data_IF_216772589893
#
_entry.id   IF_216772589893
#
_cell.length_a   1.000
_cell.length_b   1.000
_cell.length_c   1.000
_cell.angle_alpha   90.00
_cell.angle_beta   90.00
_cell.angle_gamma   90.00
#
_symmetry.space_group_name_H-M   'P 1'
#
loop_
_entity.id
_entity.type
_entity.pdbx_description
1 polymer ?
#
# COMPACT_ATOMS: atom_id res chain seq x y z
N UNK A 1 16.53 7.57 11.91
CA UNK A 1 16.32 7.35 10.47
C UNK A 1 15.38 7.57 9.49
N UNK A 2 15.07 8.42 8.28
CA UNK A 2 14.07 8.41 7.98
C UNK A 2 13.63 7.49 6.49
N UNK A 3 13.22 6.10 6.91
CA UNK A 3 13.11 5.64 5.29
C UNK A 3 11.76 5.34 5.36
N UNK A 4 11.23 5.43 3.90
CA UNK A 4 9.89 5.17 3.37
C UNK A 4 9.88 3.62 3.39
N UNK A 5 10.91 2.47 3.15
CA UNK A 5 10.68 1.37 3.22
C UNK A 5 10.17 0.93 4.82
N UNK A 6 10.93 1.23 5.60
CA UNK A 6 10.06 0.94 7.15
C UNK A 6 9.12 1.16 7.38
N UNK A 7 8.48 2.52 7.47
CA UNK A 7 7.12 2.88 7.15
C UNK A 7 6.11 2.05 6.20
N UNK A 8 6.40 1.52 5.12
CA UNK A 8 6.13 0.42 3.90
C UNK A 8 5.99 -0.92 4.64
N UNK A 9 6.69 -1.14 5.28
CA UNK A 9 6.82 -2.77 6.62
C UNK A 9 5.50 -2.92 7.35
N UNK A 10 5.83 -0.43 8.33
CA UNK A 10 4.84 -0.81 9.59
C UNK A 10 3.77 -0.84 9.15
N UNK A 11 3.32 -0.21 7.86
CA UNK A 11 1.71 -0.15 7.46
C UNK A 11 1.53 -1.41 6.83
N UNK A 12 2.26 -2.65 6.91
CA UNK A 12 1.77 -4.05 6.15
C UNK A 12 1.80 -4.66 7.56
N UNK A 13 2.75 -4.24 8.51
CA UNK A 13 2.77 -5.07 9.99
C UNK A 13 1.10 -4.81 10.46
N UNK A 14 0.98 -3.60 10.53
CA UNK A 14 -0.66 -3.33 11.45
C UNK A 14 -1.67 -3.76 10.35
N UNK A 15 -1.93 -3.47 8.99
CA UNK A 15 -2.52 -4.29 8.08
C UNK A 15 -3.03 -5.57 8.25
N UNK A 16 -2.09 -6.28 8.61
CA UNK A 16 -1.77 -8.09 9.08
C UNK A 16 -2.30 -8.15 10.62
N UNK A 17 -2.16 -6.75 11.68
CA UNK A 17 -2.41 -7.51 12.64
C UNK A 17 -3.83 -6.89 12.91
N UNK A 18 -4.80 -5.65 11.89
CA UNK A 18 -5.25 -5.60 11.76
C UNK A 18 -6.67 -6.66 11.34
N UNK A 19 -6.49 -7.78 10.54
CA UNK A 19 -6.64 -9.03 9.83
C UNK A 19 -7.16 -10.01 10.54
N UNK A 20 -6.11 -10.12 11.89
CA UNK A 20 -6.18 -11.47 13.29
C UNK A 20 -7.64 -11.44 13.39
N UNK A 21 -8.26 -9.72 14.20
CA UNK A 21 -9.65 -9.84 14.21
C UNK A 21 -10.29 -8.32 14.01
N UNK A 22 -10.44 -8.50 12.91
CA UNK A 22 -10.96 -6.92 12.30
C UNK A 22 -11.61 -6.50 12.98
N UNK A 23 -13.02 -7.17 13.79
CA UNK A 23 -14.27 -6.32 14.42
C UNK A 23 -13.27 -5.42 15.64
N UNK A 24 -12.82 -6.24 16.20
CA UNK A 24 -11.98 -5.64 17.56
C UNK A 24 -10.94 -4.73 17.09
N UNK A 25 -10.13 -4.91 15.86
CA UNK A 25 -8.77 -3.90 15.84
C UNK A 25 -8.59 -3.24 14.71
N UNK A 26 -9.97 -3.24 13.62
CA UNK A 26 -10.03 -2.34 12.38
C UNK A 26 -9.27 -0.70 13.21
N UNK A 27 -10.09 -0.25 14.22
CA UNK A 27 -9.62 1.29 14.76
C UNK A 27 -8.26 1.07 15.39
N UNK A 28 -8.21 0.77 15.99
CA UNK A 28 -6.36 0.88 16.66
C UNK A 28 -5.18 0.42 15.07
N UNK A 29 -5.53 -0.61 14.52
CA UNK A 29 -4.46 -0.74 13.73
C UNK A 29 -5.23 -0.02 12.46
N UNK A 30 -5.82 0.11 12.19
CA UNK A 30 -6.13 1.39 10.95
C UNK A 30 -5.57 2.75 10.83
N UNK A 31 -5.61 3.11 12.37
CA UNK A 31 -5.19 4.89 12.20
C UNK A 31 -3.52 4.31 12.40
N UNK A 32 -3.40 3.38 12.94
CA UNK A 32 -1.53 2.90 12.73
C UNK A 32 -1.11 2.94 11.74
N UNK A 33 -1.93 2.05 10.45
CA UNK A 33 -1.61 2.02 9.32
C UNK A 33 -1.50 3.22 8.28
N UNK A 34 -2.39 4.30 8.93
CA UNK A 34 -2.71 5.54 8.12
C UNK A 34 -1.82 6.06 8.42
N UNK A 35 -1.37 6.32 9.42
CA UNK A 35 0.49 7.30 10.28
C UNK A 35 1.17 6.58 9.76
N UNK A 36 1.52 5.25 9.38
CA UNK A 36 2.47 5.06 8.63
C UNK A 36 2.85 5.13 7.07
N UNK A 37 1.49 4.82 6.45
CA UNK A 37 1.34 5.09 5.35
C UNK A 37 1.69 6.92 5.22
N UNK A 38 1.10 7.89 5.65
CA UNK A 38 1.34 9.25 5.91
C UNK A 38 3.24 9.58 5.89
N UNK A 39 3.59 8.75 6.59
CA UNK A 39 5.03 9.13 6.73
C UNK A 39 5.96 8.25 5.65
N UNK A 40 5.18 7.31 5.40
CA UNK A 40 6.34 6.68 4.15
C UNK A 40 5.71 7.57 2.70
N UNK A 41 4.78 8.62 2.94
CA UNK A 41 4.63 8.88 1.65
C UNK A 41 5.17 10.78 1.71
N UNK A 42 5.31 11.14 3.26
CA UNK A 42 6.28 11.93 3.69
C UNK A 42 7.46 12.29 3.16
N UNK A 43 8.43 11.12 3.72
CA UNK A 43 9.65 10.52 3.76
C UNK A 43 10.09 10.22 2.39
N UNK A 44 9.21 9.73 1.34
CA UNK A 44 9.47 9.41 -0.08
C UNK A 44 8.01 9.31 -0.56
N UNK A 45 7.63 10.48 -1.14
CA UNK A 45 6.12 10.63 -2.14
C UNK A 45 6.45 9.55 -3.56
N UNK A 46 7.49 9.25 -4.02
CA UNK A 46 8.25 8.32 -5.39
C UNK A 46 8.04 7.07 -4.72
N UNK A 47 8.14 6.79 -3.61
CA UNK A 47 8.00 4.94 -3.25
C UNK A 47 7.06 4.40 -3.84
N UNK A 48 6.61 3.47 -4.57
CA UNK A 48 5.47 3.09 -5.29
C UNK A 48 4.95 2.29 -4.56
N UNK A 49 5.56 1.02 -3.31
CA UNK A 49 5.04 0.39 -2.57
C UNK A 49 4.04 0.82 -1.62
N UNK A 50 4.30 2.14 -1.10
CA UNK A 50 2.80 2.68 0.14
C UNK A 50 1.90 2.98 -1.33
N UNK A 51 1.72 2.90 -1.86
CA UNK A 51 0.09 3.41 -3.08
C UNK A 51 -0.16 1.31 -3.87
N UNK A 52 1.19 0.87 -3.88
CA UNK A 52 0.76 -0.43 -4.25
C UNK A 52 -0.17 -1.10 -3.01
N UNK A 53 0.35 -1.15 -1.35
CA UNK A 53 -0.15 -1.48 -0.43
C UNK A 53 -1.53 -0.83 0.16
N UNK A 54 -1.93 -0.35 -0.34
CA UNK A 54 -2.90 0.76 -0.14
C UNK A 54 -3.99 0.60 -1.34
N UNK A 55 -3.31 0.32 -2.42
CA UNK A 55 -4.47 -0.32 -3.38
C UNK A 55 -5.37 -1.87 -3.33
N UNK A 56 -3.87 -2.73 -2.41
CA UNK A 56 -4.42 -3.82 -2.03
C UNK A 56 -5.10 -4.28 -0.81
N UNK A 57 -5.13 -3.43 0.00
CA UNK A 57 -6.06 -2.82 1.39
C UNK A 57 -7.30 -2.85 0.64
N UNK A 58 -7.45 -0.67 -0.15
CA UNK A 58 -8.32 -0.77 -0.32
C UNK A 58 -9.24 -1.74 -1.27
N UNK A 59 -8.66 -2.40 -1.90
CA UNK A 59 -9.89 -3.68 -2.79
C UNK A 59 -10.13 -4.29 -1.97
N UNK A 60 -9.60 -5.13 -1.15
CA UNK A 60 -10.62 -5.99 -0.35
C UNK A 60 -11.24 -5.45 1.37
N UNK A 61 -11.17 -4.01 1.42
CA UNK A 61 -12.03 -3.08 1.86
C UNK A 61 -13.15 -3.29 1.85
N UNK A 62 -14.23 -3.69 2.83
CA UNK A 62 -15.63 -3.37 2.13
C UNK A 62 -16.44 -2.01 1.68
N UNK A 63 -17.06 -2.33 0.80
CA UNK A 63 -17.64 -1.38 -0.13
C UNK A 63 -18.22 0.09 0.35
N UNK A 64 -18.95 -0.52 1.52
CA UNK A 64 -19.58 0.87 2.79
C UNK A 64 -18.34 1.91 3.34
N UNK A 65 -17.39 0.92 3.58
CA UNK A 65 -16.33 1.79 4.24
C UNK A 65 -15.44 2.20 3.12
N UNK A 66 -15.70 2.16 1.97
CA UNK A 66 -14.50 3.07 0.54
C UNK A 66 -13.53 2.33 0.50
N UNK A 67 -13.87 0.64 0.10
CA UNK A 67 -13.25 0.00 -0.34
C UNK A 67 -13.89 -0.71 -1.75
N UNK A 68 -12.84 -1.44 -2.31
CA UNK A 68 -13.53 -2.28 -3.48
C UNK A 68 -12.75 -1.68 -4.67
N UNK A 69 -12.23 -2.57 -5.64
CA UNK A 69 -11.87 -2.35 -7.09
C UNK A 69 -12.39 -1.06 -7.81
N UNK A 70 -13.08 -0.17 -7.64
CA UNK A 70 -12.92 1.28 -8.23
C UNK A 70 -12.04 2.15 -7.22
N UNK A 71 -12.22 1.80 -5.98
CA UNK A 71 -11.17 2.77 -5.23
C UNK A 71 -9.81 2.70 -5.41
N UNK A 72 -9.73 1.11 -5.36
CA UNK A 72 -8.34 0.61 -5.56
C UNK A 72 -7.31 0.78 -7.17
N UNK A 73 -8.16 1.21 -7.95
CA UNK A 73 -7.75 1.33 -9.55
C UNK A 73 -7.13 2.76 -9.43
N UNK A 74 -7.30 3.77 -8.78
CA UNK A 74 -6.45 4.81 -8.92
C UNK A 74 -5.50 4.83 -8.44
N UNK A 75 -5.12 4.01 -7.08
CA UNK A 75 -4.01 3.61 -6.34
C UNK A 75 -2.82 2.64 -7.20
N UNK A 76 -3.65 1.51 -7.85
CA UNK A 76 -2.68 0.78 -8.72
C UNK A 76 -2.19 1.11 -10.03
N UNK A 77 -2.75 2.42 -10.67
CA UNK A 77 -2.32 3.32 -11.74
C UNK A 77 -1.39 4.03 -10.95
N UNK A 78 -1.58 4.81 -9.86
CA UNK A 78 -0.33 5.31 -9.40
C UNK A 78 0.63 4.97 -8.88
N UNK A 79 0.63 3.81 -8.11
CA UNK A 79 1.42 2.80 -8.22
C UNK A 79 2.47 2.15 -9.31
N UNK A 80 2.22 1.49 -10.24
CA UNK A 80 2.72 1.21 -11.17
C UNK A 80 3.60 2.57 -12.17
N UNK A 81 3.01 3.85 -12.11
CA UNK A 81 3.70 4.85 -13.12
C UNK A 81 4.27 4.95 -11.89
N UNK A 82 4.97 5.11 -10.73
CA UNK A 82 5.99 5.42 -9.73
C UNK A 82 7.20 3.75 -10.26
N UNK A 83 6.61 2.61 -10.33
CA UNK A 83 7.60 1.76 -10.66
C UNK A 83 8.31 1.73 -11.66
N UNK A 84 7.14 2.44 -13.13
CA UNK A 84 8.20 2.63 -14.36
C UNK A 84 9.16 3.86 -14.11
N UNK A 85 9.12 4.36 -13.16
CA UNK A 85 10.32 5.53 -12.89
C UNK A 85 11.12 5.25 -11.48
N UNK A 86 11.01 3.98 -10.92
CA UNK A 86 11.47 3.67 -9.72
C UNK A 86 12.86 2.97 -10.05
N UNK A 87 13.76 3.12 -8.86
CA UNK A 87 15.43 2.60 -8.96
C UNK A 87 15.83 2.73 -7.83
N UNK A 88 16.18 0.83 -7.69
CA UNK A 88 16.79 0.96 -6.36
C UNK A 88 18.05 1.37 -5.87
N UNK A 89 18.40 1.86 -4.85
CA UNK A 89 19.56 2.81 -4.66
C UNK A 89 20.81 2.23 -4.75
N UNK A 90 20.85 0.54 -4.46
CA UNK A 90 21.47 -0.62 -4.57
C UNK A 90 20.73 -1.86 -4.66
N UNK A 91 21.62 -2.98 -4.96
CA UNK A 91 21.11 -4.41 -5.03
C UNK A 91 20.61 -4.94 -4.05
N UNK A 92 20.74 -4.35 -3.15
CA UNK A 92 20.32 -4.74 -1.53
C UNK A 92 19.32 -3.98 -1.25
N UNK A 93 18.60 -2.86 -1.91
CA UNK A 93 17.28 -2.14 -2.03
C UNK A 93 16.18 -2.74 -2.59
N UNK A 94 15.12 -3.24 -1.91
CA UNK A 94 13.66 -3.80 -2.35
C UNK A 94 13.49 -2.92 -4.03
N UNK A 95 13.53 -4.20 -4.74
CA UNK A 95 13.41 -4.34 -6.13
C UNK A 95 11.65 -5.01 -6.29
N UNK A 96 11.06 -5.67 -5.46
CA UNK A 96 9.61 -6.03 -5.65
C UNK A 96 8.56 -5.08 -5.80
N UNK A 97 7.16 -5.61 -6.33
CA UNK A 97 6.30 -5.00 -6.12
C UNK A 97 5.39 -4.59 -7.64
N UNK A 98 6.49 -4.95 -8.84
CA UNK A 98 5.88 -4.02 -10.00
C UNK A 98 4.90 -5.63 -10.40
N UNK A 99 4.85 -6.53 -10.68
CA UNK A 99 4.20 -7.74 -11.03
C UNK A 99 2.91 -7.83 -9.83
N UNK A 100 2.93 -7.03 -9.13
CA UNK A 100 1.96 -6.90 -7.93
C UNK A 100 0.69 -6.02 -8.39
N UNK A 101 1.57 -5.31 -8.92
CA UNK A 101 0.79 -3.64 -9.33
C UNK A 101 -0.16 -4.55 -10.55
N UNK A 102 0.75 -4.66 -11.38
CA UNK A 102 0.08 -5.40 -12.59
C UNK A 102 -1.31 -6.25 -12.58
N UNK A 103 -1.24 -6.85 -11.62
CA UNK A 103 -1.70 -8.16 -11.38
C UNK A 103 -4.06 -7.40 -11.00
N UNK A 104 -2.38 -6.73 -9.90
CA UNK A 104 -4.17 -5.75 -8.98
C UNK A 104 -4.64 -4.90 -9.85
N UNK A 105 -4.40 -4.19 -10.95
CA UNK A 105 -4.81 -3.29 -12.15
C UNK A 105 -5.42 -4.17 -12.79
N UNK A 106 -5.08 -4.82 -13.39
CA UNK A 106 -6.00 -6.15 -14.13
C UNK A 106 -7.35 -6.78 -13.72
N UNK A 107 -6.70 -6.67 -12.22
CA UNK A 107 -7.74 -7.06 -11.73
C UNK A 107 -9.57 -6.26 -11.55
N UNK A 108 -8.80 -5.30 -11.36
CA UNK A 108 -9.59 -3.79 -10.97
C UNK A 108 -10.31 -3.97 -12.56
N UNK A 109 -10.13 -4.02 -13.85
CA UNK A 109 -11.16 -4.23 -14.76
C UNK A 109 -11.87 -4.94 -14.91
N UNK A 110 -11.60 -6.18 -14.18
CA UNK A 110 -12.84 -7.54 -14.31
C UNK A 110 -13.96 -7.37 -13.29
#
# INVERSE_FOLDING_TARGET
>A
ENNAELYCMEYMLYIQQMTVDPEQRYLEYGELADKAAKQAKKTDPANPRIYLMEAATVMKKPKFLGGGKTNAKPLFEKALSLFAHFQPLSELHPDWGREQAVAGLEECGK
#
